data_IF_316194876456
#
_entry.id   IF_316194876456
#
_cell.length_a   1.000
_cell.length_b   1.000
_cell.length_c   1.000
_cell.angle_alpha   90.00
_cell.angle_beta   90.00
_cell.angle_gamma   90.00
#
_symmetry.space_group_name_H-M   'P 1'
#
loop_
_entity.id
_entity.type
_entity.pdbx_description
1 polymer ?
#
# COMPACT_ATOMS: atom_id res chain seq x y z
N UNK A 1 -34.11 10.08 -22.87
CA UNK A 1 -33.39 9.23 -22.33
C UNK A 1 -32.38 10.14 -20.94
N UNK A 2 -32.30 10.76 -19.68
CA UNK A 2 -31.46 10.69 -19.06
C UNK A 2 -30.40 9.54 -19.28
N UNK A 3 -29.14 10.03 -19.20
CA UNK A 3 -28.01 9.38 -19.42
C UNK A 3 -27.58 8.85 -18.12
N UNK A 4 -27.66 7.69 -17.42
CA UNK A 4 -27.08 7.35 -16.24
C UNK A 4 -25.61 7.57 -16.56
N UNK A 5 -25.27 7.97 -15.63
CA UNK A 5 -23.77 7.94 -15.50
C UNK A 5 -23.22 6.97 -15.31
N UNK A 6 -22.46 5.98 -15.99
CA UNK A 6 -21.74 5.24 -15.17
C UNK A 6 -20.21 5.52 -14.14
N UNK A 7 -20.31 4.64 -13.03
CA UNK A 7 -18.96 4.86 -11.63
C UNK A 7 -18.28 3.90 -12.04
N UNK A 8 -16.81 4.29 -11.42
CA UNK A 8 -16.09 3.22 -11.80
C UNK A 8 -15.03 3.44 -10.90
N UNK A 9 -14.56 2.48 -9.89
CA UNK A 9 -13.53 2.77 -9.15
C UNK A 9 -12.26 2.22 -9.81
N UNK A 10 -11.16 3.18 -9.51
CA UNK A 10 -9.79 2.78 -10.32
C UNK A 10 -8.99 3.36 -9.52
N UNK A 11 -8.48 2.65 -8.40
CA UNK A 11 -7.67 2.98 -7.69
C UNK A 11 -6.33 2.47 -8.17
N UNK A 12 -4.88 2.93 -7.75
CA UNK A 12 -3.77 2.14 -8.25
C UNK A 12 -2.69 2.06 -7.46
N UNK A 13 -1.83 0.92 -7.69
CA UNK A 13 -0.62 1.12 -7.14
C UNK A 13 0.59 1.13 -7.97
N UNK A 14 1.28 1.71 -7.53
CA UNK A 14 3.00 2.07 -7.92
C UNK A 14 3.34 3.39 -7.58
N UNK A 15 4.64 3.54 -7.76
CA UNK A 15 5.23 4.51 -7.68
C UNK A 15 5.50 5.68 -8.34
N UNK A 16 5.86 7.26 -8.77
CA UNK A 16 5.77 7.73 -9.33
C UNK A 16 7.19 7.66 -10.78
N UNK A 17 7.88 7.24 -10.46
CA UNK A 17 8.69 6.45 -10.98
C UNK A 17 8.15 5.21 -12.33
N UNK A 18 7.10 4.23 -11.68
CA UNK A 18 6.63 3.36 -12.05
C UNK A 18 5.10 4.34 -12.87
N UNK A 19 5.12 5.32 -12.88
CA UNK A 19 3.82 5.94 -13.37
C UNK A 19 4.07 6.45 -14.76
N UNK A 20 5.90 6.67 -14.46
CA UNK A 20 6.41 7.69 -15.41
C UNK A 20 6.76 6.63 -16.76
N UNK A 21 6.96 5.30 -16.47
CA UNK A 21 7.17 4.41 -17.31
C UNK A 21 5.77 3.65 -18.01
N UNK A 22 4.06 3.79 -17.19
CA UNK A 22 3.06 3.34 -17.62
C UNK A 22 2.88 2.06 -17.05
N UNK A 23 3.87 1.44 -16.04
CA UNK A 23 3.74 0.31 -15.73
C UNK A 23 2.30 0.30 -14.50
N UNK A 24 1.82 0.97 -14.15
CA UNK A 24 0.84 0.75 -13.00
C UNK A 24 0.16 -0.31 -12.96
N UNK A 25 -0.18 -0.64 -11.99
CA UNK A 25 -1.15 -1.50 -11.52
C UNK A 25 -2.48 -0.99 -11.11
N UNK A 26 -3.70 -1.23 -11.57
CA UNK A 26 -4.95 -0.76 -11.40
C UNK A 26 -5.87 -1.28 -10.95
N UNK A 27 -6.66 -1.36 -10.31
CA UNK A 27 -7.59 -2.21 -9.83
C UNK A 27 -9.07 -1.64 -10.08
N UNK A 28 -9.96 -2.46 -10.73
CA UNK A 28 -11.22 -1.56 -11.54
C UNK A 28 -12.37 -2.61 -10.69
N UNK A 29 -13.04 -1.83 -10.29
CA UNK A 29 -14.27 -2.34 -9.75
C UNK A 29 -15.98 -0.88 -10.67
N UNK A 30 -16.41 -1.80 -10.30
CA UNK A 30 -18.04 -1.21 -10.85
C UNK A 30 -19.11 -2.23 -11.91
N UNK A 31 -19.97 -1.45 -12.53
CA UNK A 31 -20.62 -2.19 -13.81
C UNK A 31 -19.97 -2.76 -14.83
N UNK A 32 -19.74 -4.44 -15.08
CA UNK A 32 -18.48 -4.81 -15.76
C UNK A 32 -18.55 -4.06 -17.65
N UNK A 33 -19.56 -3.71 -18.08
CA UNK A 33 -19.49 -2.77 -18.93
C UNK A 33 -19.00 -1.68 -19.20
N UNK A 34 -19.00 -1.07 -17.64
CA UNK A 34 -18.64 0.12 -17.99
C UNK A 34 -16.69 0.11 -17.43
N UNK A 35 -16.08 -1.01 -16.50
CA UNK A 35 -15.21 -1.19 -16.31
C UNK A 35 -14.63 -1.77 -17.53
N UNK A 36 -15.09 -2.56 -18.57
CA UNK A 36 -14.39 -2.65 -19.64
C UNK A 36 -14.11 -1.67 -20.61
N UNK A 37 -14.68 -0.76 -20.60
CA UNK A 37 -14.39 0.53 -21.02
C UNK A 37 -13.18 1.16 -20.47
N UNK A 38 -13.45 1.15 -19.11
CA UNK A 38 -12.89 1.74 -18.18
C UNK A 38 -11.17 1.49 -18.44
N UNK A 39 -11.08 0.06 -18.52
CA UNK A 39 -10.03 -1.20 -18.60
C UNK A 39 -9.56 -0.59 -20.09
N UNK A 40 -9.99 -0.51 -21.23
CA UNK A 40 -9.30 0.16 -22.31
C UNK A 40 -8.54 1.95 -22.18
N UNK A 41 -8.95 2.46 -21.40
CA UNK A 41 -8.47 3.80 -21.06
C UNK A 41 -7.62 4.04 -20.22
N UNK A 42 -7.36 2.40 -19.39
CA UNK A 42 -6.31 2.29 -18.44
C UNK A 42 -5.18 1.94 -18.74
N UNK A 43 -5.32 1.10 -19.50
CA UNK A 43 -4.54 0.35 -20.96
C UNK A 43 -3.36 1.36 -21.46
N UNK A 44 -3.58 2.50 -21.44
CA UNK A 44 -2.62 3.67 -22.17
C UNK A 44 -1.28 4.31 -20.75
N UNK A 45 -1.60 3.53 -19.51
CA UNK A 45 -0.33 4.21 -18.53
C UNK A 45 -0.56 3.01 -17.51
N UNK A 46 -1.20 1.90 -17.74
CA UNK A 46 -1.14 0.74 -17.04
C UNK A 46 -0.85 -0.70 -17.53
N UNK A 47 -0.24 -1.32 -17.35
CA UNK A 47 0.66 -3.02 -17.86
C UNK A 47 -0.37 -4.33 -17.11
N UNK A 48 -0.73 -3.55 -15.78
CA UNK A 48 -2.14 -4.72 -14.68
C UNK A 48 -2.69 -4.27 -14.55
N UNK A 49 -4.13 -4.96 -14.74
CA UNK A 49 -5.39 -4.41 -14.82
C UNK A 49 -6.27 -5.41 -13.98
N UNK A 50 -6.63 -5.06 -12.92
CA UNK A 50 -7.54 -6.27 -12.38
C UNK A 50 -8.88 -5.72 -11.86
N UNK A 51 -9.53 -6.45 -12.66
CA UNK A 51 -11.34 -6.66 -12.12
C UNK A 51 -11.46 -7.32 -10.76
N UNK A 52 -11.75 -5.86 -9.45
CA UNK A 52 -12.34 -6.59 -8.49
C UNK A 52 -13.72 -7.12 -7.98
N UNK A 53 -14.23 -6.49 -8.73
CA UNK A 53 -16.02 -6.87 -9.10
C UNK A 53 -16.29 -5.86 -8.56
N UNK A 54 -17.51 -5.76 -7.89
CA UNK A 54 -18.89 -4.80 -7.90
C UNK A 54 -18.08 -3.48 -6.73
N UNK A 55 -18.74 -1.78 -7.14
CA UNK A 55 -18.32 -1.31 -6.25
C UNK A 55 -18.13 -1.36 -5.22
N UNK A 56 -17.11 -0.82 -4.55
CA UNK A 56 -16.41 -1.17 -3.35
C UNK A 56 -15.27 -1.85 -3.21
N UNK A 57 -15.43 -2.81 -4.00
CA UNK A 57 -14.32 -3.89 -3.57
C UNK A 57 -13.13 -3.68 -4.25
N UNK A 58 -12.64 -2.01 -5.32
CA UNK A 58 -11.42 -2.17 -5.79
C UNK A 58 -10.56 -0.90 -4.57
N UNK A 59 -11.46 -0.54 -4.33
CA UNK A 59 -10.72 0.49 -2.91
C UNK A 59 -10.66 -0.43 -1.56
N UNK A 60 -11.46 -1.61 -1.27
CA UNK A 60 -11.02 -2.76 -0.44
C UNK A 60 -9.72 -2.95 -0.64
N UNK A 61 -9.65 -3.30 -1.82
CA UNK A 61 -8.32 -4.15 -2.16
C UNK A 61 -7.08 -3.40 -1.74
N UNK A 62 -7.51 -2.06 -2.27
CA UNK A 62 -6.05 -1.28 -2.57
C UNK A 62 -6.31 -1.09 -0.79
N UNK A 63 -7.00 -0.90 0.19
CA UNK A 63 -6.68 -0.93 1.65
C UNK A 63 -5.85 -1.75 1.90
N UNK A 64 -6.35 -3.23 1.73
CA UNK A 64 -5.73 -4.12 2.10
C UNK A 64 -4.60 -4.61 1.94
N UNK A 65 -4.25 -4.15 0.55
CA UNK A 65 -2.83 -4.20 -0.18
C UNK A 65 -1.83 -3.07 0.97
N UNK A 66 -2.15 -2.08 1.09
CA UNK A 66 -1.50 -1.24 1.51
C UNK A 66 -0.93 -1.60 2.97
N UNK A 67 -2.22 -2.14 3.51
CA UNK A 67 -2.25 -2.80 5.22
C UNK A 67 -0.82 -3.38 5.55
N UNK A 68 -1.36 -4.49 4.14
CA UNK A 68 -0.01 -5.62 4.44
C UNK A 68 1.45 -5.02 3.97
N UNK A 69 1.45 -4.00 2.63
CA UNK A 69 2.38 -3.11 2.63
C UNK A 69 3.04 -2.61 3.96
N UNK A 70 2.22 -2.00 4.01
CA UNK A 70 3.12 -1.22 5.62
C UNK A 70 3.61 -2.66 7.13
N UNK A 71 2.53 -3.71 7.11
CA UNK A 71 3.37 -4.64 7.72
C UNK A 71 4.94 -5.31 7.30
N UNK A 72 4.72 -5.55 5.95
CA UNK A 72 6.18 -5.81 5.15
C UNK A 72 6.82 -5.14 5.19
N UNK A 73 6.91 -3.64 5.64
CA UNK A 73 7.90 -2.67 5.29
C UNK A 73 8.21 -2.56 7.09
N UNK A 74 7.33 -2.69 8.03
CA UNK A 74 7.99 -2.82 9.47
C UNK A 74 8.87 -4.02 9.74
N UNK A 75 8.40 -5.14 8.87
CA UNK A 75 8.82 -6.29 9.26
C UNK A 75 10.42 -6.65 8.47
N UNK A 76 10.42 -6.18 7.22
CA UNK A 76 11.72 -5.80 6.48
C UNK A 76 12.64 -5.00 7.22
N UNK A 77 12.61 -3.76 7.88
CA UNK A 77 13.23 -2.64 8.79
C UNK A 77 13.62 -3.85 9.91
N UNK A 78 13.11 -4.60 10.19
CA UNK A 78 12.99 -5.00 11.64
C UNK A 78 14.22 -6.12 11.13
N UNK A 79 14.28 -6.80 10.03
CA UNK A 79 15.26 -7.18 9.55
C UNK A 79 16.68 -7.07 9.31
N UNK A 80 16.51 -5.95 9.20
CA UNK A 80 17.60 -5.21 8.26
C UNK A 80 18.21 -4.92 9.65
N UNK A 81 17.92 -4.67 10.54
CA UNK A 81 18.45 -3.95 11.83
C UNK A 81 18.90 -5.11 12.63
N UNK A 82 18.09 -6.28 12.36
CA UNK A 82 18.77 -7.40 13.11
C UNK A 82 20.47 -8.18 12.37
N UNK A 83 19.70 -8.25 11.27
CA UNK A 83 21.21 -8.62 10.97
C UNK A 83 21.99 -7.58 10.47
N UNK A 84 22.36 -6.09 10.91
CA UNK A 84 23.82 -5.61 11.36
C UNK A 84 24.04 -6.09 12.70
N UNK A 85 22.96 -6.32 13.39
CA UNK A 85 23.58 -7.03 14.85
C UNK A 85 24.13 -7.87 14.69
N UNK A 86 24.05 -8.69 13.28
CA UNK A 86 24.70 -9.96 13.46
C UNK A 86 26.00 -9.93 12.30
N UNK A 87 26.00 -8.52 12.13
CA UNK A 87 27.68 -7.94 11.14
C UNK A 87 27.42 -8.48 9.51
N UNK A 88 25.79 -8.35 9.21
CA UNK A 88 25.38 -7.86 8.04
C UNK A 88 25.10 -6.86 7.33
N UNK A 89 25.43 -6.67 5.74
CA UNK A 89 25.36 -5.17 5.83
C UNK A 89 23.81 -5.22 5.18
N UNK A 90 23.34 -3.99 5.63
CA UNK A 90 22.04 -3.68 4.98
C UNK A 90 21.35 -4.04 3.50
N UNK A 91 22.23 -3.59 2.64
CA UNK A 91 22.76 -3.88 1.06
C UNK A 91 22.59 -5.38 0.64
N UNK A 92 23.35 -6.14 1.67
CA UNK A 92 23.74 -7.17 1.46
C UNK A 92 22.45 -8.48 1.85
N UNK A 93 22.13 -7.98 2.97
CA UNK A 93 20.39 -8.32 3.34
C UNK A 93 19.48 -8.27 2.10
N UNK A 94 19.23 -6.80 1.61
CA UNK A 94 18.37 -6.61 0.82
C UNK A 94 18.70 -7.13 -0.72
N UNK A 95 19.77 -7.44 -1.20
CA UNK A 95 19.95 -8.25 -1.99
C UNK A 95 19.81 -9.77 -2.24
N UNK A 96 20.13 -10.14 -1.14
CA UNK A 96 19.33 -11.68 -0.41
C UNK A 96 18.15 -11.83 -0.55
N UNK A 97 17.32 -11.07 -0.19
CA UNK A 97 15.94 -11.16 0.19
C UNK A 97 15.39 -10.77 -1.25
N UNK A 98 15.94 -10.33 -2.32
CA UNK A 98 15.74 -10.13 -3.70
C UNK A 98 15.24 -11.60 -4.74
N UNK A 99 16.25 -12.36 -4.53
CA UNK A 99 15.97 -13.76 -4.53
C UNK A 99 15.83 -14.74 -3.30
N UNK A 100 15.25 -14.54 -2.37
CA UNK A 100 15.23 -15.59 -1.59
C UNK A 100 13.90 -15.37 -1.21
N UNK A 101 12.98 -16.74 -0.87
CA UNK A 101 12.08 -16.69 0.36
C UNK A 101 11.37 -15.53 0.67
N UNK A 102 12.26 -14.69 1.69
CA UNK A 102 12.00 -13.61 2.85
C UNK A 102 11.59 -12.19 2.22
N UNK A 103 11.89 -12.44 0.79
CA UNK A 103 11.50 -11.14 -0.40
C UNK A 103 10.17 -10.63 -0.69
N UNK A 104 9.88 -9.46 -0.35
CA UNK A 104 8.67 -8.37 -0.36
C UNK A 104 8.88 -7.27 -1.30
N UNK A 105 7.57 -6.84 -1.86
CA UNK A 105 7.49 -5.93 -2.57
C UNK A 105 8.10 -4.67 -1.54
N UNK A 106 8.24 -4.53 -0.12
CA UNK A 106 8.75 -3.55 0.86
C UNK A 106 10.19 -3.61 0.63
N UNK A 107 11.03 -4.89 0.64
CA UNK A 107 12.37 -4.93 0.65
C UNK A 107 12.86 -4.76 -0.80
N UNK A 108 12.22 -5.07 -2.08
CA UNK A 108 12.75 -4.16 -3.11
C UNK A 108 12.54 -2.68 -3.43
N UNK A 109 11.55 -2.10 -2.37
CA UNK A 109 11.26 -0.33 -2.93
C UNK A 109 11.48 -0.15 -2.31
N UNK A 110 12.36 -0.58 -0.73
CA UNK A 110 13.76 -0.12 0.11
C UNK A 110 15.47 -0.33 -0.81
N UNK A 111 15.45 -1.19 -0.89
CA UNK A 111 16.69 -1.33 -2.20
C UNK A 111 16.51 -0.36 -3.20
N UNK A 112 15.61 -0.34 -3.99
CA UNK A 112 15.68 0.73 -5.00
C UNK A 112 15.12 2.03 -5.00
N UNK A 113 15.16 2.34 -3.76
CA UNK A 113 15.23 4.00 -3.57
C UNK A 113 16.74 4.79 -3.42
N UNK A 114 17.98 3.90 -3.47
CA UNK A 114 19.04 4.27 -2.98
C UNK A 114 18.95 4.96 -1.99
N UNK A 115 18.00 5.06 -0.84
CA UNK A 115 18.44 5.22 0.26
C UNK A 115 18.12 4.33 1.75
N UNK A 116 18.86 4.93 2.60
CA UNK A 116 19.12 3.87 3.96
C UNK A 116 17.91 3.46 4.51
N UNK A 117 17.71 2.68 4.78
CA UNK A 117 16.36 2.00 5.03
C UNK A 117 15.29 2.96 6.24
N UNK A 118 16.31 3.39 7.31
CA UNK A 118 15.66 4.32 8.08
C UNK A 118 14.83 5.70 7.81
N UNK A 119 15.78 5.95 6.73
CA UNK A 119 15.59 7.28 5.57
C UNK A 119 14.31 7.10 4.88
N UNK A 120 14.43 5.98 4.06
CA UNK A 120 13.40 5.61 3.62
C UNK A 120 11.82 5.80 4.19
N UNK A 121 11.97 4.65 5.29
CA UNK A 121 11.06 4.61 6.35
C UNK A 121 10.29 6.10 6.42
N UNK A 122 11.26 6.86 7.82
CA UNK A 122 10.78 8.21 7.62
C UNK A 122 10.21 9.25 6.65
N UNK A 123 10.30 8.82 5.31
CA UNK A 123 9.51 9.18 4.35
C UNK A 123 8.56 9.03 4.07
N UNK A 124 8.18 7.79 3.91
CA UNK A 124 6.80 7.23 3.95
C UNK A 124 5.75 7.20 5.15
N UNK A 125 6.08 7.15 6.26
CA UNK A 125 5.81 6.81 7.45
C UNK A 125 4.26 7.79 7.34
N UNK A 126 4.26 9.00 6.82
CA UNK A 126 3.01 9.95 6.79
C UNK A 126 2.11 9.53 5.75
N UNK A 127 2.36 8.54 4.59
CA UNK A 127 1.30 7.99 3.58
C UNK A 127 1.23 6.69 3.99
N UNK A 128 2.08 5.68 4.74
CA UNK A 128 1.46 4.78 5.58
C UNK A 128 0.30 5.18 6.75
N UNK A 129 0.51 5.71 7.24
CA UNK A 129 -0.22 5.88 8.79
C UNK A 129 -1.67 6.34 8.07
N UNK A 130 -2.07 7.63 7.13
CA UNK A 130 -2.97 7.74 6.54
C UNK A 130 -3.64 6.39 5.67
N UNK A 131 -3.48 5.36 5.22
CA UNK A 131 -3.80 4.45 4.46
C UNK A 131 -4.00 3.69 5.56
N UNK A 132 -3.30 3.02 6.71
CA UNK A 132 -3.80 2.41 7.65
C UNK A 132 -4.98 3.21 8.78
N UNK A 133 -5.13 4.43 9.18
CA UNK A 133 -6.11 4.71 9.17
C UNK A 133 -7.31 4.38 8.70
N UNK A 134 -7.70 5.10 6.88
CA UNK A 134 -8.64 4.24 6.04
C UNK A 134 -8.93 2.99 6.02
N UNK A 135 -7.92 2.19 6.17
CA UNK A 135 -8.35 0.32 6.06
C UNK A 135 -9.26 0.28 7.02
N UNK A 136 -8.37 0.85 8.72
CA UNK A 136 -9.29 0.42 9.75
C UNK A 136 -10.57 0.93 9.86
N UNK A 137 -10.91 2.37 9.20
CA UNK A 137 -12.57 3.35 9.22
C UNK A 137 -12.90 2.20 8.40
N UNK A 138 -12.17 1.57 7.23
CA UNK A 138 -13.64 0.96 6.00
C UNK A 138 -13.69 -0.59 6.55
N UNK A 139 -13.06 -1.33 7.15
CA UNK A 139 -13.04 -1.98 7.83
C UNK A 139 -14.10 -2.56 8.87
N UNK A 140 -14.13 -1.13 9.95
CA UNK A 140 -15.21 -0.83 10.95
C UNK A 140 -16.70 -0.53 10.47
N UNK A 141 -16.71 0.28 9.46
CA UNK A 141 -17.86 0.41 8.49
C UNK A 141 -18.84 -0.95 7.69
N UNK A 142 -17.74 -1.88 7.39
CA UNK A 142 -18.07 -3.32 6.73
C UNK A 142 -18.06 -4.43 7.59
N UNK A 143 -17.83 -4.07 9.27
CA UNK A 143 -17.70 -5.33 9.85
C UNK A 143 -16.78 -6.61 9.51
N UNK A 144 -15.82 -6.21 9.12
CA UNK A 144 -14.98 -6.58 8.40
C UNK A 144 -13.46 -7.03 9.48
N UNK A 145 -12.59 -7.90 9.92
CA UNK A 145 -12.08 -8.17 11.03
C UNK A 145 -10.48 -8.32 10.45
N UNK A 146 -9.91 -6.86 10.49
CA UNK A 146 -8.43 -6.62 10.15
C UNK A 146 -7.25 -6.46 11.22
N UNK A 147 -7.59 -7.00 12.07
CA UNK A 147 -7.09 -6.73 13.51
C UNK A 147 -5.87 -7.14 13.43
N UNK A 148 -5.26 -8.47 12.91
CA UNK A 148 -4.23 -9.45 12.79
C UNK A 148 -3.34 -8.72 11.89
N UNK A 149 -3.67 -8.11 10.42
CA UNK A 149 -2.98 -7.16 9.50
C UNK A 149 -2.63 -5.61 10.68
N UNK A 150 -3.37 -5.13 11.05
CA UNK A 150 -3.20 -3.46 12.03
C UNK A 150 -2.32 -4.19 12.50
N UNK A 151 -2.30 -4.90 13.40
CA UNK A 151 -1.34 -5.74 14.68
C UNK A 151 0.28 -5.73 13.72
N UNK A 152 0.25 -6.21 12.93
CA UNK A 152 1.81 -6.78 12.29
C UNK A 152 2.06 -5.04 11.46
N UNK A 153 1.29 -4.16 12.07
CA UNK A 153 1.83 -2.89 11.09
C UNK A 153 2.35 -1.84 11.75
N UNK A 154 2.28 -3.04 13.37
CA UNK A 154 2.79 -2.10 14.81
C UNK A 154 4.28 -3.25 15.39
N UNK A 155 4.89 -4.32 13.96
CA UNK A 155 5.74 -5.07 14.82
C UNK A 155 7.30 -4.17 14.32
N UNK A 156 7.44 -4.01 14.45
CA UNK A 156 8.61 -2.65 13.74
C UNK A 156 8.91 -1.48 14.08
N UNK A 157 10.02 -1.08 13.26
CA UNK A 157 10.16 0.17 14.00
C UNK A 157 9.63 2.22 13.78
N UNK A 158 8.76 1.72 12.75
CA UNK A 158 7.65 3.13 12.25
C UNK A 158 6.79 2.98 13.10
N UNK A 159 6.70 4.41 13.52
CA UNK A 159 5.43 4.71 14.31
C UNK A 159 3.95 4.81 13.48
N UNK A 160 3.36 3.95 13.15
CA UNK A 160 2.62 4.10 12.24
C UNK A 160 0.51 4.54 13.02
N UNK A 161 0.96 5.22 13.86
CA UNK A 161 -0.20 5.06 14.56
C UNK A 161 -0.46 7.04 14.56
N UNK A 162 -2.23 6.76 13.54
CA UNK A 162 -2.56 8.11 13.53
C UNK A 162 -2.57 9.22 14.92
N UNK A 163 -1.89 9.95 15.00
CA UNK A 163 -2.32 11.05 16.18
C UNK A 163 -3.93 11.18 16.25
N UNK A 164 -4.45 11.13 17.50
CA UNK A 164 -6.30 11.08 17.79
C UNK A 164 -6.19 12.19 16.98
N UNK A 165 -7.08 12.62 16.05
CA UNK A 165 -8.23 13.80 15.71
C UNK A 165 -8.18 14.93 16.64
N UNK A 166 -7.81 15.91 16.66
CA UNK A 166 -8.12 16.95 17.49
C UNK A 166 -9.17 17.10 17.89
N UNK A 167 -9.18 16.87 19.50
CA UNK A 167 -10.61 16.50 20.22
C UNK A 167 -11.24 17.92 19.84
N UNK A 168 -12.43 18.49 19.62
CA UNK A 168 -13.32 20.07 19.40
C UNK A 168 -12.62 20.77 20.42
N UNK A 169 -12.39 20.50 21.93
CA UNK A 169 -12.13 21.19 22.74
C UNK A 169 -10.68 22.01 22.44
N UNK A 170 -9.61 21.72 21.39
CA UNK A 170 -8.27 22.05 21.31
C UNK A 170 -8.10 23.42 20.10
N UNK A 171 -9.50 23.69 19.93
CA UNK A 171 -10.12 24.47 18.63
C UNK A 171 -10.68 25.67 19.17
N UNK A 172 -9.98 26.01 20.48
CA UNK A 172 -10.74 27.74 20.93
C UNK A 172 -9.41 27.82 21.65
#
# INVERSE_FOLDING_TARGET
REGSVAVVEAPFSGTPAIIRRGELTVMLAGDPDAVDRAATVAGAYATRIHRTGALGTALSAKLINNTLFAACTQLTLSALRSAEKLGIDESTLLDLLADSSGGSAAARYIAASGEQADAYAERITHYLTKDLAAASSAADDLGVDIDNLVAATHLGPMHLLADPAPTPADAR
#
